data_IF_279965335786
#
_entry.id   IF_279965335786
#
_cell.length_a   1.000
_cell.length_b   1.000
_cell.length_c   1.000
_cell.angle_alpha   90.00
_cell.angle_beta   90.00
_cell.angle_gamma   90.00
#
_symmetry.space_group_name_H-M   'P 1'
#
loop_
_entity.id
_entity.type
_entity.pdbx_description
1 polymer ?
#
# COMPACT_ATOMS: atom_id res chain seq x y z
N UNK A 1 -19.88 -0.87 10.28
CA UNK A 1 -19.27 -0.59 9.16
C UNK A 1 -17.89 -0.58 9.14
N UNK A 2 -17.25 -0.97 8.02
CA UNK A 2 -16.03 -1.56 7.98
C UNK A 2 -15.66 -0.16 7.38
N UNK A 3 -14.80 0.30 8.50
CA UNK A 3 -14.25 1.44 7.94
C UNK A 3 -12.97 1.64 7.30
N UNK A 4 -12.07 0.70 7.52
CA UNK A 4 -10.55 0.46 6.73
C UNK A 4 -10.39 -1.03 6.93
N UNK A 5 -9.39 -1.25 6.05
CA UNK A 5 -9.01 -2.87 5.41
C UNK A 5 -8.38 -3.31 6.30
N UNK A 6 -7.61 -2.37 7.08
CA UNK A 6 -6.89 -3.43 8.56
C UNK A 6 -7.98 -3.68 9.76
N UNK A 7 -9.00 -2.94 9.54
CA UNK A 7 -9.94 -2.91 10.48
C UNK A 7 -10.07 -4.51 11.18
N UNK A 8 -10.41 -5.00 12.79
CA UNK A 8 -10.69 -6.13 13.52
C UNK A 8 -11.89 -6.40 12.94
N UNK A 9 -13.13 -5.55 12.07
CA UNK A 9 -14.22 -6.28 11.68
C UNK A 9 -13.99 -6.78 10.15
N UNK A 10 -13.13 -5.88 9.51
CA UNK A 10 -12.19 -6.67 8.06
C UNK A 10 -11.57 -7.92 8.26
N UNK A 11 -10.77 -7.85 9.37
CA UNK A 11 -9.83 -9.02 9.69
C UNK A 11 -11.07 -9.93 9.94
N UNK A 12 -11.96 -9.95 10.60
CA UNK A 12 -13.10 -11.12 11.35
C UNK A 12 -13.50 -11.72 10.32
N UNK A 13 -14.41 -10.70 9.22
CA UNK A 13 -14.78 -11.15 7.75
C UNK A 13 -13.67 -12.00 6.92
N UNK A 14 -12.62 -11.54 6.63
CA UNK A 14 -11.84 -12.33 5.82
C UNK A 14 -11.25 -13.48 6.45
N UNK A 15 -11.19 -13.74 7.83
CA UNK A 15 -11.26 -14.76 8.11
C UNK A 15 -12.09 -15.88 8.39
N UNK A 16 -13.36 -15.25 8.79
CA UNK A 16 -14.36 -16.41 8.42
C UNK A 16 -14.99 -16.99 7.10
N UNK A 17 -14.43 -15.86 6.03
CA UNK A 17 -14.18 -16.47 4.37
C UNK A 17 -13.40 -17.41 4.39
N UNK A 18 -12.26 -16.80 4.86
CA UNK A 18 -11.13 -17.82 4.44
C UNK A 18 -11.56 -19.67 4.83
N UNK A 19 -12.15 -19.32 6.18
CA UNK A 19 -12.22 -20.32 6.76
C UNK A 19 -13.60 -22.04 6.35
N UNK A 20 -14.26 -20.78 5.42
CA UNK A 20 -15.54 -21.16 4.54
C UNK A 20 -14.89 -21.82 3.62
N UNK A 21 -13.92 -21.32 2.85
CA UNK A 21 -13.28 -21.56 1.96
C UNK A 21 -12.40 -23.23 1.98
N UNK A 22 -11.70 -22.85 3.50
CA UNK A 22 -11.27 -23.99 3.86
C UNK A 22 -11.72 -25.17 4.35
N UNK A 23 -13.14 -25.13 4.65
CA UNK A 23 -14.17 -25.89 5.37
C UNK A 23 -13.69 -26.01 6.86
N UNK A 24 -13.22 -24.90 7.48
CA UNK A 24 -13.03 -24.78 8.99
C UNK A 24 -14.04 -24.09 9.70
N UNK A 25 -14.01 -24.60 10.80
CA UNK A 25 -14.54 -24.04 12.08
C UNK A 25 -14.11 -22.24 12.43
N UNK A 26 -15.01 -21.59 12.21
CA UNK A 26 -14.90 -20.22 12.90
C UNK A 26 -15.15 -19.78 14.01
N UNK A 27 -14.90 -19.22 14.77
CA UNK A 27 -15.16 -19.10 16.22
C UNK A 27 -16.49 -18.00 16.47
N UNK A 28 -16.62 -17.62 15.29
CA UNK A 28 -17.59 -16.13 15.29
C UNK A 28 -18.83 -16.50 14.01
N UNK A 29 -19.91 -16.41 14.04
CA UNK A 29 -21.18 -15.90 13.13
C UNK A 29 -20.69 -14.43 12.47
N UNK A 30 -20.69 -14.64 11.29
CA UNK A 30 -20.23 -13.72 10.82
C UNK A 30 -21.52 -13.09 9.81
N UNK A 31 -22.28 -12.29 10.05
CA UNK A 31 -23.41 -11.70 9.35
C UNK A 31 -23.16 -10.55 8.29
N UNK A 32 -22.96 -10.29 7.17
CA UNK A 32 -21.86 -8.87 6.40
C UNK A 32 -23.27 -8.99 5.44
N UNK A 33 -24.02 -7.18 5.71
CA UNK A 33 -24.96 -6.83 4.97
C UNK A 33 -24.39 -5.64 4.12
N UNK A 34 -24.89 -5.38 2.46
CA UNK A 34 -24.29 -4.34 1.72
C UNK A 34 -25.89 -3.47 1.63
N UNK A 35 -25.86 -2.30 1.59
CA UNK A 35 -26.97 -1.73 1.41
C UNK A 35 -27.61 -2.10 -0.24
N UNK A 36 -26.91 -2.32 -1.02
CA UNK A 36 -27.25 -2.89 -2.50
C UNK A 36 -26.44 -4.13 -2.86
N UNK A 37 -27.26 -4.95 -2.70
CA UNK A 37 -26.98 -6.42 -3.39
C UNK A 37 -27.74 -6.95 -4.55
N UNK A 38 -26.85 -7.69 -5.13
CA UNK A 38 -27.17 -7.98 -7.14
C UNK A 38 -28.26 -6.46 -7.58
N UNK A 39 -27.89 -4.96 -7.37
CA UNK A 39 -28.55 -3.90 -8.16
C UNK A 39 -29.86 -3.65 -7.19
N UNK A 40 -29.95 -4.54 -6.40
CA UNK A 40 -31.02 -4.10 -5.33
C UNK A 40 -30.73 -3.56 -3.90
N UNK A 41 -31.70 -2.77 -3.54
CA UNK A 41 -31.27 -2.31 -2.28
C UNK A 41 -31.94 -3.61 -1.30
N UNK A 42 -30.82 -3.76 -0.21
CA UNK A 42 -31.57 -4.94 0.91
C UNK A 42 -32.52 -4.40 1.78
N UNK A 43 -33.02 -2.88 2.17
CA UNK A 43 -34.21 -2.66 2.76
C UNK A 43 -34.77 -1.31 1.61
N UNK A 44 -35.65 -2.01 0.83
CA UNK A 44 -36.12 -1.15 -0.04
C UNK A 44 -37.31 -0.14 0.39
N UNK A 45 -37.93 -0.60 0.97
CA UNK A 45 -39.24 -0.09 2.48
C UNK A 45 -38.12 1.54 2.96
N UNK A 46 -37.25 1.00 3.67
CA UNK A 46 -36.58 2.18 3.68
C UNK A 46 -35.33 3.53 2.85
N UNK A 47 -34.70 2.17 2.48
CA UNK A 47 -33.83 2.78 1.53
C UNK A 47 -33.76 2.35 -0.13
N UNK A 48 -34.99 3.11 -0.54
CA UNK A 48 -35.14 2.92 -2.05
C UNK A 48 -34.07 3.06 -2.64
N UNK A 49 -33.89 2.20 -4.12
CA UNK A 49 -32.71 2.76 -5.27
C UNK A 49 -32.74 4.63 -5.60
N UNK A 50 -33.43 4.81 -5.41
CA UNK A 50 -33.31 6.34 -6.25
C UNK A 50 -33.03 6.99 -4.75
N UNK A 51 -33.36 6.78 -3.17
CA UNK A 51 -32.67 6.78 -2.10
C UNK A 51 -30.82 6.95 -2.15
N UNK A 52 -30.94 5.63 -2.19
CA UNK A 52 -29.47 4.99 -2.17
C UNK A 52 -28.45 6.02 -3.66
N UNK A 53 -28.72 5.90 -4.62
CA UNK A 53 -28.17 6.73 -5.68
C UNK A 53 -28.21 8.08 -5.35
N UNK A 54 -29.33 9.05 -4.83
CA UNK A 54 -29.03 10.31 -4.50
C UNK A 54 -28.07 10.45 -3.59
N UNK A 55 -28.20 9.32 -2.38
CA UNK A 55 -27.16 9.35 -0.93
C UNK A 55 -25.24 9.43 -1.84
N UNK A 56 -25.10 8.13 -2.44
CA UNK A 56 -24.38 7.78 -3.65
C UNK A 56 -23.19 9.39 -4.26
N UNK A 57 -24.31 10.27 -4.72
CA UNK A 57 -23.86 11.86 -5.58
C UNK A 57 -24.06 12.80 -4.56
N UNK A 58 -24.47 12.81 -3.22
CA UNK A 58 -23.91 13.74 -2.29
C UNK A 58 -22.31 13.16 -2.09
N UNK A 59 -22.12 12.32 -1.61
CA UNK A 59 -20.97 11.85 -1.05
C UNK A 59 -19.48 12.29 -2.43
N UNK A 60 -20.17 11.79 -3.67
CA UNK A 60 -19.47 12.25 -4.49
C UNK A 60 -18.71 13.41 -4.65
N UNK A 61 -20.06 14.26 -5.12
CA UNK A 61 -20.38 16.08 -5.01
C UNK A 61 -19.47 16.20 -3.86
N UNK A 62 -19.22 15.56 -2.54
CA UNK A 62 -18.83 16.30 -1.30
C UNK A 62 -16.77 15.96 -1.58
N UNK A 63 -16.67 14.94 -2.26
CA UNK A 63 -15.29 14.26 -2.49
C UNK A 63 -14.69 13.20 -1.55
N UNK A 64 -16.33 12.87 -1.79
CA UNK A 64 -15.78 11.67 -0.11
C UNK A 64 -16.59 10.41 -0.53
N UNK A 65 -16.03 9.88 -1.80
CA UNK A 65 -16.23 8.65 -2.59
C UNK A 65 -16.44 7.64 -1.93
N UNK A 66 -15.37 6.98 -0.94
CA UNK A 66 -15.05 6.34 -0.71
C UNK A 66 -15.82 6.15 0.52
N UNK A 67 -16.40 7.07 1.64
CA UNK A 67 -17.05 7.02 2.54
C UNK A 67 -18.95 6.12 2.43
N UNK A 68 -19.23 6.41 0.65
CA UNK A 68 -20.45 5.36 0.58
C UNK A 68 -19.98 4.34 0.60
N UNK A 69 -19.26 3.48 -0.23
CA UNK A 69 -18.58 2.25 0.05
C UNK A 69 -18.24 1.74 1.13
N UNK A 70 -17.52 2.50 2.42
CA UNK A 70 -17.08 2.22 3.45
C UNK A 70 -18.87 1.65 4.64
N UNK A 71 -20.03 3.28 4.22
CA UNK A 71 -20.80 3.33 5.10
C UNK A 71 -22.16 2.18 4.85
N UNK A 72 -21.99 2.53 3.04
CA UNK A 72 -23.47 2.13 2.87
C UNK A 72 -23.00 0.30 1.91
N UNK A 73 -21.51 -0.37 1.99
CA UNK A 73 -21.74 -1.46 1.31
C UNK A 73 -20.72 -2.38 2.08
N UNK A 74 -20.40 -1.73 2.96
CA UNK A 74 -19.21 -2.39 4.10
C UNK A 74 -17.88 -2.83 3.47
N UNK A 75 -17.91 -1.94 2.64
CA UNK A 75 -16.04 -1.99 1.37
C UNK A 75 -15.08 -0.97 2.05
N UNK A 76 -14.35 -1.31 2.46
CA UNK A 76 -13.26 -0.39 2.43
C UNK A 76 -12.10 -0.14 1.67
N UNK A 77 -12.57 -0.93 0.49
CA UNK A 77 -11.76 -0.78 -0.71
C UNK A 77 -12.28 -0.37 -1.57
N UNK A 78 -12.42 0.84 -2.50
CA UNK A 78 -12.89 1.45 -3.46
C UNK A 78 -11.85 1.18 -4.36
N UNK A 79 -11.74 0.10 -5.18
CA UNK A 79 -11.59 -0.53 -6.09
C UNK A 79 -11.75 0.57 -7.20
N UNK A 80 -12.25 1.34 -7.10
CA UNK A 80 -12.60 2.23 -8.87
C UNK A 80 -12.35 3.05 -8.64
N UNK A 81 -11.91 3.94 -7.17
CA UNK A 81 -11.22 5.21 -6.85
C UNK A 81 -9.81 4.96 -6.69
N UNK A 82 -9.18 4.09 -6.26
CA UNK A 82 -8.29 3.74 -6.03
C UNK A 82 -6.93 4.24 -6.79
N UNK A 83 -5.56 5.23 -5.89
CA UNK A 83 -4.83 5.74 -7.00
C UNK A 83 -4.38 5.05 -7.48
N UNK A 84 -4.09 3.31 -7.52
CA UNK A 84 -3.48 2.47 -7.67
C UNK A 84 -4.60 1.10 -7.96
N UNK A 85 -4.96 1.21 -9.53
CA UNK A 85 -5.59 0.28 -9.47
C UNK A 85 -5.17 -1.26 -10.00
N UNK A 86 -5.45 -2.29 -9.05
CA UNK A 86 -5.10 -3.39 -9.45
C UNK A 86 -4.59 -3.90 -10.32
N UNK A 87 -5.93 -3.80 -11.66
CA UNK A 87 -5.94 -4.38 -12.81
C UNK A 87 -4.96 -3.69 -13.97
N UNK A 88 -4.48 -2.67 -13.54
CA UNK A 88 -2.97 -1.72 -13.89
C UNK A 88 -1.93 -2.21 -13.60
N UNK A 89 -1.58 -2.95 -12.57
CA UNK A 89 0.12 -3.28 -12.05
C UNK A 89 0.09 -4.35 -12.93
N UNK A 90 1.48 -4.49 -13.51
CA UNK A 90 2.02 -4.60 -14.52
C UNK A 90 3.15 -5.58 -13.59
N UNK A 91 3.48 -7.28 -14.15
CA UNK A 91 4.44 -7.92 -13.22
C UNK A 91 5.86 -8.58 -14.32
N UNK A 92 6.85 -7.99 -13.78
CA UNK A 92 8.74 -8.26 -14.60
C UNK A 92 9.08 -9.50 -13.82
N UNK A 93 9.96 -10.36 -14.72
CA UNK A 93 10.79 -10.72 -14.12
C UNK A 93 12.37 -10.78 -14.00
N UNK A 94 12.69 -9.46 -14.17
CA UNK A 94 14.08 -8.74 -14.20
C UNK A 94 14.68 -9.08 -13.34
N UNK A 95 16.32 -8.85 -13.04
CA UNK A 95 16.84 -8.70 -12.17
C UNK A 95 17.46 -7.28 -12.65
N UNK A 96 18.00 -6.58 -11.33
CA UNK A 96 18.96 -5.65 -11.38
C UNK A 96 20.52 -5.76 -11.64
N UNK A 97 21.01 -5.19 -12.21
CA UNK A 97 22.62 -5.37 -12.66
C UNK A 97 23.17 -4.24 -12.72
N UNK A 98 24.05 -4.03 -11.64
CA UNK A 98 25.10 -2.75 -12.21
C UNK A 98 26.51 -2.97 -13.17
N UNK A 99 26.03 -2.04 -13.63
CA UNK A 99 27.53 -2.04 -14.49
C UNK A 99 27.90 -0.18 -15.42
N UNK A 100 29.55 -0.32 -15.20
CA UNK A 100 30.31 0.83 -15.17
C UNK A 100 29.11 1.82 -14.75
N UNK A 101 28.93 1.77 -13.26
CA UNK A 101 28.27 2.81 -12.65
C UNK A 101 26.70 3.68 -13.28
N UNK A 102 26.07 2.21 -14.21
CA UNK A 102 24.68 2.36 -14.15
C UNK A 102 23.98 0.83 -13.82
N UNK A 103 22.62 1.29 -13.81
CA UNK A 103 21.91 0.39 -13.35
C UNK A 103 21.32 0.06 -14.56
N UNK A 104 20.73 -1.58 -14.52
CA UNK A 104 20.20 -1.94 -15.79
C UNK A 104 19.14 -3.20 -15.09
N UNK A 105 17.73 -3.01 -15.79
CA UNK A 105 16.77 -4.28 -15.49
C UNK A 105 17.19 -4.96 -16.83
N UNK A 106 17.32 -6.49 -15.82
CA UNK A 106 17.57 -7.33 -17.65
C UNK A 106 16.46 -8.32 -17.13
N UNK A 107 15.76 -8.28 -17.78
CA UNK A 107 14.79 -9.24 -18.56
C UNK A 107 14.41 -10.13 -19.71
N UNK A 108 14.79 -10.75 -19.97
CA UNK A 108 15.49 -11.62 -21.00
C UNK A 108 16.90 -11.72 -21.28
N UNK A 109 16.78 -11.17 -22.18
CA UNK A 109 17.83 -10.45 -23.37
C UNK A 109 17.67 -9.23 -23.45
N UNK A 110 16.90 -8.46 -22.94
CA UNK A 110 16.73 -6.53 -22.23
C UNK A 110 17.19 -6.57 -21.57
N UNK A 111 18.27 -5.27 -21.53
CA UNK A 111 18.69 -4.61 -20.86
C UNK A 111 17.87 -2.88 -20.80
N UNK A 112 17.18 -2.71 -19.67
CA UNK A 112 16.38 -1.40 -19.62
C UNK A 112 17.79 -0.53 -18.78
N UNK A 113 17.91 0.44 -18.98
CA UNK A 113 18.81 1.31 -18.23
C UNK A 113 17.92 2.04 -17.06
N UNK A 114 18.15 2.04 -16.03
CA UNK A 114 17.44 2.58 -14.69
C UNK A 114 17.96 3.51 -13.89
N UNK A 115 17.48 4.67 -13.83
CA UNK A 115 17.87 5.30 -12.24
C UNK A 115 16.95 4.84 -11.12
N UNK A 116 17.53 4.34 -9.60
CA UNK A 116 17.37 3.79 -8.61
C UNK A 116 16.84 5.06 -7.46
N UNK A 117 15.84 4.86 -6.78
CA UNK A 117 15.64 5.98 -5.77
C UNK A 117 14.62 5.26 -4.78
N UNK A 118 15.26 5.80 -3.96
CA UNK A 118 14.73 5.24 -2.19
C UNK A 118 13.70 5.76 -1.55
N UNK A 119 12.75 5.37 -1.23
CA UNK A 119 11.77 5.92 -0.08
C UNK A 119 11.51 5.50 1.01
N UNK A 120 11.50 6.43 1.61
CA UNK A 120 11.15 6.26 3.58
C UNK A 120 10.00 6.78 3.86
N UNK A 121 9.20 5.74 4.89
CA UNK A 121 8.01 6.31 5.13
C UNK A 121 8.34 5.80 6.35
N UNK A 122 8.70 7.06 7.20
CA UNK A 122 8.99 6.69 8.96
C UNK A 122 7.75 6.45 9.96
N UNK A 123 7.12 5.68 10.57
CA UNK A 123 6.09 5.04 11.67
C UNK A 123 6.87 6.70 12.81
N UNK A 124 5.92 6.84 13.63
CA UNK A 124 6.11 7.87 14.25
C UNK A 124 6.81 7.78 15.92
N UNK A 125 6.08 6.10 15.78
CA UNK A 125 6.47 5.49 17.11
C UNK A 125 7.22 3.78 17.20
N UNK A 126 7.85 3.51 17.84
CA UNK A 126 8.68 2.19 17.74
C UNK A 126 7.86 1.48 18.86
N UNK A 127 6.55 1.09 18.94
CA UNK A 127 5.94 0.10 20.11
C UNK A 127 4.92 -0.56 19.27
N UNK A 128 4.79 -2.16 19.72
CA UNK A 128 4.47 -3.27 19.47
C UNK A 128 3.01 -3.10 18.69
N UNK A 129 2.59 -1.93 19.17
CA UNK A 129 0.84 -1.11 18.53
C UNK A 129 1.44 -0.41 17.09
N UNK A 130 2.56 0.17 16.61
CA UNK A 130 3.03 1.11 16.05
C UNK A 130 2.83 0.56 14.70
N UNK A 131 2.86 1.86 13.87
CA UNK A 131 3.20 1.43 12.17
C UNK A 131 3.99 0.94 11.73
N UNK A 132 4.29 0.14 10.60
CA UNK A 132 5.42 0.25 10.24
C UNK A 132 6.33 0.96 9.82
N UNK A 133 7.45 0.70 10.03
CA UNK A 133 8.96 1.60 9.00
C UNK A 133 8.45 0.38 7.48
N UNK A 134 8.72 1.86 6.42
CA UNK A 134 8.71 1.27 4.93
C UNK A 134 9.31 1.79 4.53
N UNK A 135 10.26 1.10 3.56
CA UNK A 135 11.65 1.63 2.85
C UNK A 135 11.18 0.77 1.11
N UNK A 136 11.20 1.81 0.17
CA UNK A 136 10.80 1.03 -1.34
C UNK A 136 11.71 1.55 -1.91
N UNK A 137 12.76 0.58 -2.87
CA UNK A 137 12.70 0.82 -3.36
C UNK A 137 12.61 0.38 -5.30
N UNK A 138 13.04 1.74 -6.12
CA UNK A 138 12.03 2.44 -7.17
C UNK A 138 13.40 2.09 -8.05
N UNK A 139 13.31 1.46 -8.89
CA UNK A 139 13.96 2.31 -10.54
C UNK A 139 12.95 2.68 -11.43
N UNK A 140 13.18 4.11 -12.26
CA UNK A 140 12.66 4.53 -13.44
C UNK A 140 13.40 4.45 -14.64
N UNK A 141 13.09 4.20 -15.47
CA UNK A 141 13.32 4.33 -17.25
C UNK A 141 13.73 5.88 -17.68
N UNK A 142 14.09 5.79 -18.79
CA UNK A 142 14.17 7.07 -19.52
C UNK A 142 12.25 7.36 -20.27
N UNK A 143 11.93 6.13 -20.02
CA UNK A 143 9.86 6.57 -20.13
C UNK A 143 9.23 6.76 -19.19
N UNK A 144 9.82 6.77 -18.38
CA UNK A 144 8.82 7.16 -16.95
C UNK A 144 8.26 6.08 -16.40
N UNK A 145 8.58 4.56 -16.97
CA UNK A 145 8.13 3.32 -15.76
C UNK A 145 8.79 3.50 -14.86
N UNK A 146 7.88 2.63 -14.01
CA UNK A 146 8.40 2.88 -12.10
C UNK A 146 7.95 1.10 -11.58
N UNK A 147 9.61 0.84 -11.57
CA UNK A 147 9.39 -0.47 -11.47
C UNK A 147 9.30 -0.39 -9.72
N UNK A 148 8.87 -1.33 -9.52
CA UNK A 148 9.04 -1.52 -7.60
C UNK A 148 10.30 -2.95 -7.71
N UNK A 149 11.54 -2.45 -7.14
CA UNK A 149 12.61 -3.51 -7.17
C UNK A 149 12.47 -4.29 -6.02
N UNK A 150 12.61 -3.54 -4.88
CA UNK A 150 12.59 -4.00 -3.53
C UNK A 150 11.78 -3.00 -2.43
N UNK A 151 10.96 -3.52 -1.44
CA UNK A 151 10.81 -3.19 -0.17
C UNK A 151 10.73 -3.76 0.97
N UNK A 152 10.88 -3.14 2.13
CA UNK A 152 11.19 -3.66 3.44
C UNK A 152 10.01 -2.63 3.88
N UNK A 153 9.33 -3.67 4.79
CA UNK A 153 8.16 -3.09 5.58
C UNK A 153 8.29 -3.99 6.86
N UNK A 154 8.42 -3.47 8.32
CA UNK A 154 8.85 -4.18 9.41
C UNK A 154 8.45 -2.97 10.95
N UNK A 155 8.33 -3.50 11.79
CA UNK A 155 8.15 -2.93 13.12
C UNK A 155 9.16 -3.13 13.57
N UNK A 156 10.55 -2.53 13.20
CA UNK A 156 11.54 -2.15 13.94
C UNK A 156 11.99 -0.90 14.46
N UNK A 157 12.59 -0.71 15.29
CA UNK A 157 13.02 0.75 16.16
C UNK A 157 13.47 1.53 14.85
N UNK A 158 13.14 3.01 15.25
CA UNK A 158 13.46 4.09 14.48
C UNK A 158 15.07 4.38 14.26
N UNK A 159 15.76 4.01 15.47
CA UNK A 159 17.01 3.70 15.07
C UNK A 159 17.65 2.67 14.10
N UNK A 160 17.41 2.16 14.31
CA UNK A 160 18.07 0.79 13.33
C UNK A 160 17.81 1.29 11.85
N UNK A 161 16.64 2.10 11.47
CA UNK A 161 16.00 2.28 10.30
C UNK A 161 17.34 2.77 9.24
N UNK A 162 17.88 3.47 9.65
CA UNK A 162 19.18 3.77 8.86
C UNK A 162 20.13 2.84 8.37
N UNK A 163 20.13 1.84 8.64
CA UNK A 163 21.28 0.19 8.29
C UNK A 163 20.02 -0.20 7.74
N UNK A 164 19.12 -0.33 7.12
CA UNK A 164 18.09 -0.96 6.35
C UNK A 164 18.48 -0.13 5.35
N UNK A 165 18.30 1.45 5.33
CA UNK A 165 18.79 2.05 4.41
C UNK A 165 19.78 2.35 3.66
N UNK A 166 21.34 2.17 4.04
CA UNK A 166 22.73 1.86 3.53
C UNK A 166 22.50 0.54 2.98
N UNK A 167 22.42 -0.27 4.13
CA UNK A 167 21.94 -2.04 3.34
C UNK A 167 21.26 -2.26 2.09
N UNK A 168 20.10 -0.89 1.85
CA UNK A 168 19.43 -1.48 0.09
C UNK A 168 19.91 -0.26 -0.97
N UNK A 169 20.68 1.04 -0.25
CA UNK A 169 21.46 1.98 -0.98
C UNK A 169 22.60 1.03 -1.76
N UNK A 170 23.49 0.12 -0.78
CA UNK A 170 24.63 -0.40 -1.18
C UNK A 170 24.06 -1.78 -2.30
N UNK A 171 22.80 -2.83 -1.67
CA UNK A 171 22.91 -3.47 -2.86
C UNK A 171 22.54 -3.25 -4.13
N UNK A 172 21.52 -1.84 -4.43
CA UNK A 172 21.38 -1.01 -5.42
C UNK A 172 21.89 0.11 -6.06
N UNK A 173 23.77 0.30 -5.69
CA UNK A 173 24.09 1.66 -6.00
C UNK A 173 24.70 1.44 -7.30
N UNK A 174 24.29 2.40 -7.93
CA UNK A 174 24.42 3.79 -7.59
C UNK A 174 23.06 4.22 -7.25
N UNK A 175 22.60 4.79 -6.37
CA UNK A 175 21.56 5.65 -5.84
C UNK A 175 21.06 6.92 -6.51
N UNK A 176 20.27 7.23 -7.04
CA UNK A 176 20.31 8.55 -7.58
C UNK A 176 19.84 9.36 -6.40
N UNK A 177 18.93 8.91 -5.47
CA UNK A 177 18.05 9.60 -4.46
C UNK A 177 18.19 8.72 -2.68
N UNK A 178 17.77 9.55 -2.19
CA UNK A 178 16.98 8.80 -0.79
C UNK A 178 16.62 9.77 -0.28
N UNK A 179 15.08 9.82 -0.50
CA UNK A 179 13.89 10.57 0.17
C UNK A 179 12.69 9.63 1.61
N UNK A 180 13.31 10.69 2.62
CA UNK A 180 12.53 10.67 3.56
C UNK A 180 11.54 11.61 3.99
N UNK A 181 10.33 11.22 3.97
CA UNK A 181 9.25 12.28 4.34
C UNK A 181 9.12 12.67 5.91
N UNK A 182 8.98 14.18 6.02
CA UNK A 182 9.65 14.89 6.58
C UNK A 182 8.68 15.10 8.03
N UNK A 183 8.42 14.15 8.69
CA UNK A 183 7.99 14.47 10.47
C UNK A 183 8.84 14.30 11.89
N UNK A 184 9.24 15.37 12.66
CA UNK A 184 9.86 15.71 13.36
C UNK A 184 10.88 14.57 13.88
N UNK A 185 10.78 13.17 13.78
CA UNK A 185 11.78 12.36 13.95
C UNK A 185 12.44 12.03 13.09
N UNK A 186 12.55 12.52 11.98
CA UNK A 186 13.55 12.38 10.40
C UNK A 186 14.77 12.93 10.07
N UNK A 187 15.10 13.97 10.99
CA UNK A 187 16.22 15.19 10.59
C UNK A 187 17.44 13.59 11.62
N UNK A 188 16.78 13.06 12.79
CA UNK A 188 18.01 12.02 13.25
C UNK A 188 18.28 10.94 12.23
N UNK A 189 17.19 10.62 11.74
CA UNK A 189 17.39 9.76 10.28
C UNK A 189 17.96 10.02 9.35
N UNK A 190 18.42 11.07 9.07
CA UNK A 190 18.80 11.83 8.01
C UNK A 190 20.84 11.89 8.06
N UNK A 191 20.67 12.42 9.45
CA UNK A 191 21.95 12.78 10.15
C UNK A 191 22.77 11.31 10.10
N UNK A 192 22.27 10.63 10.38
CA UNK A 192 22.45 8.82 10.52
C UNK A 192 23.13 8.48 9.14
N UNK A 193 22.52 8.92 8.27
CA UNK A 193 22.31 7.84 7.16
C UNK A 193 23.46 9.01 6.49
N UNK A 194 23.86 10.36 6.86
CA UNK A 194 24.87 11.13 6.03
C UNK A 194 26.12 10.51 7.28
N UNK A 195 26.32 10.52 7.97
CA UNK A 195 27.55 9.89 8.87
C UNK A 195 27.55 8.50 8.61
N UNK A 196 27.05 7.63 8.33
CA UNK A 196 27.45 6.31 7.81
C UNK A 196 27.84 5.85 7.03
N UNK A 197 27.37 6.66 5.69
CA UNK A 197 27.64 7.06 4.31
C UNK A 197 29.24 7.57 3.82
N UNK A 198 29.85 7.93 4.92
CA UNK A 198 31.59 8.33 4.73
C UNK A 198 32.31 7.25 4.50
#
# INVERSE_FOLDING_TARGET
TIVHYDSYLQMTYDGWKRAQEDKRTYPWDVNFYRAIEDGQPLWASQFSKKKLNAKKREFIEAGLVNKFAQEYMNDARDVTNASFKIDRIQYYNGKVESKNNFNYLMDNEDATPINIYIGVDLAATASETSDYQVILVMGIDSSNNRYVLEYFRERIPTFDVPKEIIRLANKYSPVRRVTIETVAAQEMVRDMVTRLSV
#
